data_IF_373318321776
#
_entry.id   IF_373318321776
#
_cell.length_a   1.000
_cell.length_b   1.000
_cell.length_c   1.000
_cell.angle_alpha   90.00
_cell.angle_beta   90.00
_cell.angle_gamma   90.00
#
_symmetry.space_group_name_H-M   'P 1'
#
loop_
_entity.id
_entity.type
_entity.pdbx_description
1 polymer ?
#
# COMPACT_ATOMS: atom_id res chain seq x y z
N UNK A 1 -0.95 -4.98 1.11
CA UNK A 1 -0.05 -4.61 0.77
C UNK A 1 0.12 -4.98 -0.82
N UNK A 2 0.40 -3.85 -1.74
CA UNK A 2 0.59 -4.18 -3.41
C UNK A 2 1.95 -4.38 -3.71
N UNK A 3 2.64 -5.33 -2.44
CA UNK A 3 3.85 -5.87 -3.35
C UNK A 3 3.44 -7.56 -4.44
N UNK A 4 4.73 -7.21 -5.15
CA UNK A 4 4.99 -8.65 -5.90
C UNK A 4 5.32 -9.79 -5.12
N UNK A 5 4.11 -10.55 -4.48
CA UNK A 5 4.50 -11.57 -3.96
C UNK A 5 3.09 -12.47 -3.73
N UNK A 6 3.04 -13.77 -3.74
CA UNK A 6 1.40 -14.38 -3.72
C UNK A 6 0.98 -14.19 -2.59
N UNK A 7 0.08 -14.37 -2.50
CA UNK A 7 -1.12 -13.58 -1.83
C UNK A 7 -1.34 -14.45 -0.56
N UNK A 8 -0.89 -16.09 -0.50
CA UNK A 8 -1.10 -16.85 0.40
C UNK A 8 0.06 -16.79 1.23
N UNK A 9 1.12 -16.02 1.22
CA UNK A 9 2.39 -16.25 1.36
C UNK A 9 2.68 -14.70 2.34
N UNK A 10 2.05 -13.89 2.04
CA UNK A 10 2.07 -12.58 2.31
C UNK A 10 1.52 -12.22 3.84
N UNK A 11 2.40 -11.61 4.94
CA UNK A 11 1.61 -11.34 6.07
C UNK A 11 2.34 -10.15 6.28
N UNK A 12 1.23 -9.11 6.85
CA UNK A 12 2.37 -7.56 7.33
C UNK A 12 1.68 -7.68 8.74
N UNK A 13 2.15 -7.48 9.50
CA UNK A 13 2.05 -7.41 11.33
C UNK A 13 2.45 -5.68 11.16
N UNK A 14 2.09 -4.85 12.21
CA UNK A 14 1.57 -4.18 12.90
C UNK A 14 1.86 -3.83 14.00
N UNK A 15 2.77 -3.34 14.66
CA UNK A 15 2.59 -3.30 16.23
C UNK A 15 2.49 -1.81 16.53
N UNK A 16 1.25 -1.59 17.75
CA UNK A 16 1.36 -0.25 18.04
C UNK A 16 1.44 -0.37 19.77
N UNK A 17 2.97 0.31 20.15
CA UNK A 17 3.05 0.20 21.78
C UNK A 17 2.02 1.13 22.19
N UNK A 18 1.36 2.53 21.52
CA UNK A 18 0.48 4.03 22.20
C UNK A 18 -0.95 3.01 22.45
N UNK A 19 -1.25 1.63 21.65
CA UNK A 19 -2.84 1.31 21.64
C UNK A 19 -3.81 2.60 21.46
N UNK A 20 -3.65 3.29 20.48
CA UNK A 20 -3.89 4.47 20.27
C UNK A 20 -4.88 4.35 18.97
N UNK A 21 -6.70 4.63 19.73
CA UNK A 21 -7.65 4.36 18.78
C UNK A 21 -7.44 5.22 17.39
N UNK A 22 -6.84 6.06 17.16
CA UNK A 22 -6.62 6.57 16.05
C UNK A 22 -5.97 5.65 15.06
N UNK A 23 -5.20 4.91 15.64
CA UNK A 23 -4.26 4.00 14.53
C UNK A 23 -5.17 2.81 14.33
N UNK A 24 -5.07 2.31 15.23
CA UNK A 24 -6.25 1.47 14.90
C UNK A 24 -7.69 2.06 13.87
N UNK A 25 -7.91 3.16 14.07
CA UNK A 25 -9.39 3.52 12.91
C UNK A 25 -8.23 3.38 11.70
N UNK A 26 -7.38 3.60 11.47
CA UNK A 26 -6.19 4.33 10.27
C UNK A 26 -6.35 3.21 9.83
N UNK A 27 -5.54 1.51 10.06
CA UNK A 27 -6.02 0.71 9.74
C UNK A 27 -6.61 -0.13 9.15
N UNK A 28 -8.35 0.50 10.11
CA UNK A 28 -9.39 -0.09 9.14
C UNK A 28 -10.16 0.23 8.26
N UNK A 29 -10.00 1.82 7.87
CA UNK A 29 -10.05 2.34 6.87
C UNK A 29 -9.17 1.94 5.51
N UNK A 30 -7.57 1.77 6.00
CA UNK A 30 -6.51 1.45 5.28
C UNK A 30 -6.74 0.18 4.33
N UNK A 31 -7.68 -0.79 5.51
CA UNK A 31 -7.85 -1.85 5.30
C UNK A 31 -8.39 -2.14 4.18
N UNK A 32 -9.80 -0.94 4.27
CA UNK A 32 -10.86 -1.19 3.14
C UNK A 32 -10.49 -0.34 1.65
N UNK A 33 -9.35 0.52 2.03
CA UNK A 33 -8.65 0.66 0.61
C UNK A 33 -7.83 0.06 0.11
N UNK A 34 -7.09 -0.52 0.76
CA UNK A 34 -6.42 -1.41 0.14
C UNK A 34 -6.59 -2.47 -0.86
N UNK A 35 -8.25 -2.97 -0.61
CA UNK A 35 -9.12 -3.92 -1.78
C UNK A 35 -9.09 -3.02 -3.22
N UNK A 36 -9.23 -1.35 -3.01
CA UNK A 36 -9.07 -1.14 -4.42
C UNK A 36 -7.80 -0.67 -4.70
N UNK A 37 -6.94 -0.27 -3.80
CA UNK A 37 -5.41 -0.34 -4.97
C UNK A 37 -4.66 -1.22 -5.08
N UNK A 38 -5.03 -2.34 -4.18
CA UNK A 38 -3.91 -3.17 -4.77
C UNK A 38 -4.54 -3.96 -6.29
N UNK A 39 -5.47 -4.13 -6.58
CA UNK A 39 -6.10 -4.48 -7.83
C UNK A 39 -5.41 -3.39 -8.88
N UNK A 40 -5.41 -2.23 -8.46
CA UNK A 40 -5.16 -0.78 -9.16
C UNK A 40 -4.00 -1.22 -9.80
N UNK A 41 -2.98 -1.31 -8.41
CA UNK A 41 -1.63 -1.46 -8.77
C UNK A 41 -1.26 -2.70 -9.32
N UNK A 42 -1.97 -3.69 -9.44
CA UNK A 42 -1.20 -5.16 -10.18
C UNK A 42 -1.67 -4.73 -11.92
N UNK A 43 -3.30 -3.89 -11.73
CA UNK A 43 -3.45 -3.97 -13.21
C UNK A 43 -2.78 -3.12 -14.14
N UNK A 44 -2.06 -2.25 -13.58
CA UNK A 44 -1.66 -0.86 -14.28
C UNK A 44 -0.10 -1.14 -14.25
N UNK A 45 0.29 -2.36 -13.93
CA UNK A 45 2.30 -1.96 -13.21
C UNK A 45 2.70 -0.94 -12.44
N UNK A 46 2.09 -0.52 -11.48
CA UNK A 46 1.71 0.73 -10.95
C UNK A 46 3.83 0.99 -10.11
N UNK A 47 4.77 1.22 -10.32
CA UNK A 47 6.03 1.38 -9.69
C UNK A 47 5.92 1.54 -8.37
N UNK A 48 5.68 2.93 -8.48
CA UNK A 48 5.65 3.56 -6.87
C UNK A 48 4.07 3.41 -6.17
N UNK A 49 3.89 2.37 -5.37
CA UNK A 49 3.12 1.33 -4.77
C UNK A 49 2.47 2.45 -3.37
N UNK A 50 3.30 3.42 -2.93
CA UNK A 50 2.79 4.33 -1.97
C UNK A 50 1.94 5.35 -2.46
N UNK A 51 0.51 5.64 -2.41
CA UNK A 51 -0.42 6.31 -2.85
C UNK A 51 -0.11 8.03 -2.85
N UNK A 52 0.41 8.40 -1.97
CA UNK A 52 1.03 9.67 -1.53
C UNK A 52 1.82 10.31 -2.61
N UNK A 53 2.89 9.50 -2.88
CA UNK A 53 4.06 9.88 -3.29
C UNK A 53 3.64 9.46 -5.10
N UNK A 54 2.80 8.50 -5.39
CA UNK A 54 2.36 8.04 -6.56
C UNK A 54 1.10 9.18 -7.29
N UNK A 55 0.65 9.68 -6.56
CA UNK A 55 -0.16 11.10 -6.93
C UNK A 55 0.26 12.20 -6.36
N UNK A 56 1.08 12.48 -5.75
CA UNK A 56 1.92 13.86 -5.61
C UNK A 56 2.78 14.49 -6.85
N UNK A 57 2.89 13.76 -8.03
CA UNK A 57 3.38 14.41 -9.44
C UNK A 57 4.40 14.50 -9.58
N UNK A 58 4.97 13.78 -8.60
CA UNK A 58 6.87 13.88 -8.67
C UNK A 58 7.48 12.69 -9.93
N UNK A 59 7.48 12.77 -10.81
CA UNK A 59 7.68 12.12 -12.30
C UNK A 59 9.39 11.82 -11.91
N UNK A 60 9.59 11.36 -10.96
CA UNK A 60 10.82 10.56 -10.67
C UNK A 60 10.83 8.78 -10.81
N UNK A 61 10.46 8.28 -12.22
CA UNK A 61 10.64 7.21 -12.22
C UNK A 61 11.91 6.88 -12.75
N UNK A 62 13.41 6.29 -12.31
CA UNK A 62 14.19 5.43 -13.11
C UNK A 62 13.64 4.64 -13.89
N UNK A 63 14.03 4.52 -15.63
CA UNK A 63 13.64 3.59 -15.99
C UNK A 63 14.15 2.19 -15.72
N UNK A 64 12.89 1.03 -15.93
CA UNK A 64 12.87 0.11 -16.17
C UNK A 64 14.38 -0.67 -16.78
N UNK A 65 15.42 -0.96 -16.28
CA UNK A 65 16.17 -1.91 -16.50
C UNK A 65 15.79 -3.85 -15.74
#
# INVERSE_FOLDING_TARGET
MAVYYPAHKLACYVSDDGCSPVVLYSLVESSKFARLLVPFCKKYDVQVRAPFRYFSGDSTVPPSE
#
